data_IF_965558895004
#
_entry.id   IF_965558895004
#
_cell.length_a   1.000
_cell.length_b   1.000
_cell.length_c   1.000
_cell.angle_alpha   90.00
_cell.angle_beta   90.00
_cell.angle_gamma   90.00
#
_symmetry.space_group_name_H-M   'P 1'
#
loop_
_entity.id
_entity.type
_entity.pdbx_description
1 polymer ?
#
# COMPACT_ATOMS: atom_id res chain seq x y z
N UNK A 1 10.66 9.55 45.31
CA UNK A 1 9.86 8.14 44.46
C UNK A 1 9.25 9.39 43.37
N UNK A 2 9.61 9.79 41.90
CA UNK A 2 8.84 10.23 40.86
C UNK A 2 9.29 9.42 40.17
N UNK A 3 8.76 8.54 39.99
CA UNK A 3 8.41 7.76 38.25
C UNK A 3 8.04 8.66 37.54
N UNK A 4 9.75 9.38 36.52
CA UNK A 4 8.68 10.55 35.49
C UNK A 4 9.86 10.13 34.32
N UNK A 5 10.41 9.03 34.21
CA UNK A 5 11.34 8.28 32.95
C UNK A 5 10.77 7.07 32.15
N UNK A 6 8.96 7.44 31.81
CA UNK A 6 9.18 6.75 30.88
C UNK A 6 9.02 7.44 29.20
N UNK A 7 10.10 7.24 28.52
CA UNK A 7 10.58 7.54 27.54
C UNK A 7 9.67 7.74 26.34
N UNK A 8 9.15 8.49 26.09
CA UNK A 8 8.10 8.98 24.85
C UNK A 8 8.86 8.21 23.81
N UNK A 9 8.09 6.69 23.73
CA UNK A 9 8.15 6.36 22.46
C UNK A 9 7.13 6.68 21.29
N UNK A 10 7.59 7.92 21.31
CA UNK A 10 6.62 8.55 19.73
C UNK A 10 7.53 7.91 19.11
N UNK A 11 6.91 7.18 17.58
CA UNK A 11 7.42 6.95 16.42
C UNK A 11 8.30 8.37 15.96
N UNK A 12 9.59 7.70 15.82
CA UNK A 12 10.00 8.90 14.57
C UNK A 12 9.80 9.18 13.56
N UNK A 13 9.62 10.76 12.82
CA UNK A 13 9.17 10.48 11.51
C UNK A 13 9.73 9.35 10.43
N UNK A 14 11.07 8.57 10.96
CA UNK A 14 11.36 7.48 9.94
C UNK A 14 10.47 6.21 10.07
N UNK A 15 9.89 6.39 11.20
CA UNK A 15 8.62 4.76 11.36
C UNK A 15 7.16 5.51 10.63
N UNK A 16 7.06 6.79 10.14
CA UNK A 16 6.00 7.16 9.50
C UNK A 16 5.84 6.86 8.14
N UNK A 17 7.57 7.31 7.50
CA UNK A 17 7.96 7.05 6.35
C UNK A 17 8.03 5.41 5.51
N UNK A 18 8.42 4.90 6.82
CA UNK A 18 8.04 3.06 6.91
C UNK A 18 7.18 2.67 6.64
N UNK A 19 6.27 3.08 7.57
CA UNK A 19 4.60 2.83 7.10
C UNK A 19 3.90 2.99 5.83
N UNK A 20 4.80 4.28 5.22
CA UNK A 20 3.79 4.77 3.86
C UNK A 20 4.91 3.89 2.63
N UNK A 21 5.73 3.63 2.76
CA UNK A 21 7.06 2.64 2.34
C UNK A 21 6.43 1.39 2.40
N UNK A 22 5.81 0.43 3.25
CA UNK A 22 5.11 -0.70 3.31
C UNK A 22 4.25 -0.69 2.85
N UNK A 23 3.11 0.20 2.67
CA UNK A 23 1.96 0.33 1.73
C UNK A 23 2.44 0.69 0.53
N UNK A 24 3.06 1.15 0.04
CA UNK A 24 3.63 1.43 -1.37
C UNK A 24 4.18 -0.18 -1.98
N UNK A 25 4.78 -0.94 -0.79
CA UNK A 25 5.36 -2.45 -1.36
C UNK A 25 4.07 -3.30 -1.74
N UNK A 26 3.16 -2.84 -0.53
CA UNK A 26 1.50 -4.00 -0.51
C UNK A 26 1.00 -3.63 -2.07
N UNK A 27 0.81 -2.50 -2.40
CA UNK A 27 0.31 -1.80 -4.03
C UNK A 27 0.93 -2.50 -5.41
N UNK A 28 2.56 -2.44 -4.91
CA UNK A 28 3.24 -3.28 -6.33
C UNK A 28 2.63 -4.42 -6.39
N UNK A 29 2.79 -5.23 -4.87
CA UNK A 29 3.00 -6.52 -4.78
C UNK A 29 0.98 -6.80 -5.37
N UNK A 30 0.26 -6.03 -5.49
CA UNK A 30 -1.03 -6.43 -6.15
C UNK A 30 -1.00 -6.43 -7.48
N UNK A 31 -0.59 -5.07 -8.21
CA UNK A 31 -0.40 -5.03 -9.36
C UNK A 31 0.93 -5.85 -10.37
N UNK A 32 1.92 -6.50 -9.56
CA UNK A 32 2.81 -7.99 -9.90
C UNK A 32 1.70 -8.83 -10.44
N UNK A 33 1.05 -9.07 -8.92
CA UNK A 33 0.24 -10.14 -9.10
C UNK A 33 -1.12 -10.10 -10.30
N UNK A 34 -1.54 -9.07 -10.40
CA UNK A 34 -2.32 -8.98 -11.42
C UNK A 34 -1.27 -9.24 -12.97
N UNK A 35 -0.70 -8.49 -13.47
CA UNK A 35 0.45 -8.82 -14.17
C UNK A 35 0.64 -10.55 -14.55
N UNK A 36 0.89 -10.66 -13.27
CA UNK A 36 1.39 -12.40 -13.32
C UNK A 36 0.17 -13.17 -13.79
N UNK A 37 -0.93 -12.70 -13.40
CA UNK A 37 -2.46 -13.44 -14.03
C UNK A 37 -2.79 -13.22 -15.82
N UNK A 38 -2.60 -11.95 -15.82
CA UNK A 38 -2.98 -11.52 -17.66
C UNK A 38 -1.90 -12.27 -17.94
N UNK A 39 -0.19 -12.57 -18.00
CA UNK A 39 0.67 -13.14 -18.58
C UNK A 39 0.47 -14.33 -18.92
N UNK A 40 -0.39 -15.38 -17.96
CA UNK A 40 -0.90 -16.29 -17.95
C UNK A 40 -1.65 -16.77 -18.54
N UNK A 41 -2.47 -16.04 -19.16
CA UNK A 41 -3.99 -15.65 -20.44
C UNK A 41 -3.06 -15.61 -22.18
N UNK A 42 -3.32 -17.27 -22.50
CA UNK A 42 -3.31 -17.12 -23.94
C UNK A 42 -4.74 -16.61 -24.85
N UNK A 43 -5.95 -16.79 -24.28
CA UNK A 43 -7.32 -16.07 -24.54
C UNK A 43 -8.17 -15.29 -23.27
N UNK A 44 -8.74 -14.47 -23.79
CA UNK A 44 -9.58 -13.66 -23.07
C UNK A 44 -10.43 -14.73 -22.12
N UNK A 45 -10.34 -14.55 -20.85
CA UNK A 45 -11.03 -15.16 -19.74
C UNK A 45 -11.75 -13.84 -18.63
N UNK A 46 -13.32 -13.66 -18.66
CA UNK A 46 -13.54 -13.26 -18.10
C UNK A 46 -13.49 -13.42 -16.72
N UNK A 47 -13.41 -14.49 -15.40
CA UNK A 47 -13.02 -14.97 -14.72
C UNK A 47 -11.66 -13.72 -14.23
N UNK A 48 -10.89 -14.15 -14.71
CA UNK A 48 -9.40 -13.93 -14.69
C UNK A 48 -9.23 -11.94 -14.84
N UNK A 49 -10.16 -11.44 -15.63
CA UNK A 49 -10.52 -10.19 -15.84
C UNK A 49 -10.66 -9.74 -15.35
N UNK A 50 -12.23 -10.32 -14.24
CA UNK A 50 -12.33 -9.49 -13.06
C UNK A 50 -12.06 -9.71 -11.95
N UNK A 51 -10.84 -10.97 -11.54
CA UNK A 51 -9.77 -10.98 -10.49
C UNK A 51 -8.91 -9.94 -10.92
N UNK A 52 -8.39 -9.76 -12.19
CA UNK A 52 -7.55 -8.41 -12.63
C UNK A 52 -7.87 -7.29 -11.86
N UNK A 53 -9.11 -6.99 -12.79
CA UNK A 53 -9.72 -5.54 -11.95
C UNK A 53 -9.62 -5.56 -10.55
N UNK A 54 -10.15 -6.50 -9.87
CA UNK A 54 -9.98 -6.25 -8.44
C UNK A 54 -8.97 -5.96 -7.70
N UNK A 55 -8.01 -7.12 -8.34
CA UNK A 55 -6.61 -6.80 -7.60
C UNK A 55 -5.73 -5.07 -8.37
N UNK A 56 -6.15 -4.90 -9.16
CA UNK A 56 -5.67 -3.02 -9.88
C UNK A 56 -6.48 -2.38 -9.42
N UNK A 57 -7.68 -2.48 -8.59
CA UNK A 57 -8.64 -1.51 -8.49
C UNK A 57 -7.90 -1.19 -6.64
N UNK A 58 -7.60 -2.49 -6.10
CA UNK A 58 -7.51 -2.30 -4.61
C UNK A 58 -6.02 -1.89 -4.43
N UNK A 59 -5.28 -1.55 -5.69
CA UNK A 59 -3.69 -1.02 -5.62
C UNK A 59 -3.94 0.64 -6.18
N UNK A 60 -5.05 0.64 -6.61
CA UNK A 60 -5.33 2.30 -6.87
C UNK A 60 -5.54 2.91 -5.89
N UNK A 61 -6.80 2.19 -4.98
CA UNK A 61 -7.36 2.56 -3.80
C UNK A 61 -6.15 3.28 -2.65
N UNK A 62 -5.27 2.01 -2.52
CA UNK A 62 -4.46 2.03 -1.75
C UNK A 62 -3.23 3.47 -2.07
N UNK A 63 -2.80 3.37 -3.02
CA UNK A 63 -1.92 4.25 -3.46
C UNK A 63 -2.78 5.95 -3.45
N UNK A 64 -4.23 6.12 -3.99
CA UNK A 64 -4.59 7.40 -3.39
C UNK A 64 -4.79 7.98 -2.03
N UNK A 65 -4.96 6.92 -1.23
CA UNK A 65 -5.15 7.09 0.18
C UNK A 65 -3.46 6.91 0.26
N UNK A 66 -1.84 7.08 -0.03
CA UNK A 66 -0.93 7.24 0.52
C UNK A 66 -0.75 9.12 0.01
N UNK A 67 -1.44 8.91 -1.37
CA UNK A 67 -0.90 10.31 -2.07
C UNK A 67 -1.80 11.26 -0.70
N UNK A 68 -2.99 10.76 -0.73
CA UNK A 68 -3.61 11.60 0.35
C UNK A 68 -3.14 11.68 1.67
N UNK A 69 -2.59 11.47 2.15
CA UNK A 69 -1.37 11.14 3.52
C UNK A 69 0.00 12.10 3.37
N UNK A 70 0.24 11.88 2.33
CA UNK A 70 1.40 12.68 1.78
C UNK A 70 1.26 14.45 1.81
N UNK A 71 -0.16 14.42 0.67
CA UNK A 71 -0.42 15.69 0.82
C UNK A 71 -0.72 16.49 1.86
N UNK A 72 -1.32 15.82 2.59
CA UNK A 72 -1.95 16.18 4.05
C UNK A 72 -0.40 16.59 5.20
N UNK A 73 0.50 15.83 5.18
CA UNK A 73 1.54 15.75 5.81
C UNK A 73 2.46 17.39 5.38
N UNK A 74 2.39 17.80 4.46
CA UNK A 74 2.57 19.28 3.84
C UNK A 74 2.17 20.68 4.59
N UNK A 75 1.21 20.00 4.73
CA UNK A 75 0.10 21.29 5.18
C UNK A 75 0.39 21.94 6.54
#
# INVERSE_FOLDING_TARGET
>A
MTNSDIPNYTPDAAWDYYIIWHRCMRAKAKIEQALTLMSKQEEENTAINADCDELISHAIYELNEIQFDLEEEEK
#
